data_IF_519816579434
#
_entry.id   IF_519816579434
#
_cell.length_a   1.000
_cell.length_b   1.000
_cell.length_c   1.000
_cell.angle_alpha   90.00
_cell.angle_beta   90.00
_cell.angle_gamma   90.00
#
_symmetry.space_group_name_H-M   'P 1'
#
loop_
_entity.id
_entity.type
_entity.pdbx_description
1 polymer ?
#
# COMPACT_ATOMS: atom_id res chain seq x y z
N UNK A 1 8.84 13.34 5.62
CA UNK A 1 10.06 13.50 5.89
C UNK A 1 10.45 11.83 5.74
N UNK A 2 10.47 11.49 6.45
CA UNK A 2 10.15 9.98 6.93
C UNK A 2 9.66 8.67 5.73
N UNK A 3 8.55 9.11 5.03
CA UNK A 3 7.68 8.68 3.87
C UNK A 3 8.79 9.06 2.71
N UNK A 4 9.45 10.14 2.49
CA UNK A 4 10.27 10.87 1.30
C UNK A 4 11.83 9.88 1.80
N UNK A 5 12.02 9.39 2.41
CA UNK A 5 13.17 9.30 3.19
C UNK A 5 13.25 7.57 2.65
N UNK A 6 12.04 7.47 2.59
CA UNK A 6 11.93 5.23 2.52
C UNK A 6 11.16 5.31 0.51
N UNK A 7 10.91 6.29 0.35
CA UNK A 7 10.66 6.38 -0.90
C UNK A 7 11.92 6.45 -2.02
N UNK A 8 12.77 7.50 -1.35
CA UNK A 8 14.34 7.05 -2.05
C UNK A 8 15.35 6.13 -1.57
N UNK A 9 15.00 5.45 -0.68
CA UNK A 9 15.40 4.33 -0.28
C UNK A 9 15.08 3.26 -1.11
N UNK A 10 13.95 3.05 -1.26
CA UNK A 10 13.16 1.87 -2.53
C UNK A 10 13.74 2.35 -3.87
N UNK A 11 14.02 3.68 -4.23
CA UNK A 11 14.76 3.54 -5.31
C UNK A 11 16.18 3.62 -5.86
N UNK A 12 16.56 4.05 -5.01
CA UNK A 12 18.19 3.85 -4.97
C UNK A 12 18.62 2.32 -4.88
N UNK A 13 17.54 1.22 -3.81
CA UNK A 13 17.98 -0.35 -4.06
C UNK A 13 17.61 -0.96 -5.59
N UNK A 14 17.21 0.04 -6.34
CA UNK A 14 16.59 -0.03 -7.73
C UNK A 14 14.95 -0.45 -7.60
N UNK A 15 14.02 -0.43 -7.11
CA UNK A 15 13.15 -0.94 -6.97
C UNK A 15 11.85 0.56 -7.33
N UNK A 16 10.63 0.01 -7.48
CA UNK A 16 9.82 1.03 -7.60
C UNK A 16 8.31 0.85 -6.99
N UNK A 17 7.85 1.87 -6.22
CA UNK A 17 6.40 1.45 -5.79
C UNK A 17 5.52 1.59 -6.50
N UNK A 18 4.96 0.45 -7.60
CA UNK A 18 4.29 0.58 -7.99
C UNK A 18 2.86 0.83 -8.07
N UNK A 19 2.37 0.01 -6.71
CA UNK A 19 0.80 0.24 -6.18
C UNK A 19 0.82 -0.25 -4.50
N UNK A 20 -0.10 -0.01 -3.91
CA UNK A 20 -0.52 -0.19 -2.75
C UNK A 20 -1.74 -0.98 -2.74
N UNK A 21 -2.26 -2.44 -2.22
CA UNK A 21 -3.51 -2.87 -1.66
C UNK A 21 -4.05 -2.87 -0.29
N UNK A 22 -4.94 -2.30 -0.54
CA UNK A 22 -5.37 -2.86 1.13
C UNK A 22 -6.00 -3.89 0.95
N UNK A 23 -5.96 -4.51 1.56
CA UNK A 23 -6.01 -6.45 1.77
C UNK A 23 -6.97 -6.64 2.01
N UNK A 24 -7.54 -6.23 4.30
CA UNK A 24 -8.26 -6.91 4.57
C UNK A 24 -8.65 -5.94 5.55
N UNK A 25 -9.79 -6.22 6.21
CA UNK A 25 -10.24 -5.52 7.66
C UNK A 25 -10.53 -6.41 8.25
N UNK A 26 -9.80 -6.80 9.84
CA UNK A 26 -9.76 -7.26 10.63
C UNK A 26 -9.96 -7.02 11.79
N UNK A 27 -10.88 -7.03 13.03
CA UNK A 27 -11.35 -6.66 14.15
C UNK A 27 -11.15 -4.90 14.50
N UNK A 28 -11.80 -4.09 13.53
CA UNK A 28 -11.79 -3.30 12.73
C UNK A 28 -9.96 -2.49 12.05
N UNK A 29 -9.32 -3.22 12.47
CA UNK A 29 -7.84 -2.75 11.64
C UNK A 29 -7.82 -3.17 10.44
N UNK A 30 -7.61 -2.00 9.58
CA UNK A 30 -7.30 -2.45 7.85
C UNK A 30 -6.05 -3.18 7.54
N UNK A 31 -5.21 -3.36 7.05
CA UNK A 31 -4.29 -3.91 6.44
C UNK A 31 -3.86 -3.74 4.80
N UNK A 32 -2.36 -3.30 4.65
CA UNK A 32 -2.20 -3.11 3.50
C UNK A 32 -1.01 -3.47 3.05
N UNK A 33 -0.62 -3.72 1.60
CA UNK A 33 0.81 -4.10 1.34
C UNK A 33 1.22 -3.29 0.34
N UNK A 34 2.69 -2.54 0.48
CA UNK A 34 3.45 -2.57 -0.77
C UNK A 34 3.83 -3.25 -1.41
N UNK A 35 3.25 -3.39 -3.33
CA UNK A 35 3.59 -3.67 -4.19
C UNK A 35 5.01 -3.14 -5.08
N UNK A 36 6.36 -3.41 -4.70
CA UNK A 36 7.50 -3.00 -5.66
C UNK A 36 7.66 -3.38 -6.72
N UNK A 37 8.11 -2.97 -7.43
CA UNK A 37 9.09 -3.79 -8.75
C UNK A 37 10.17 -3.43 -8.35
N UNK A 38 10.31 -4.66 -9.30
CA UNK A 38 12.24 -5.08 -8.95
C UNK A 38 12.07 -5.62 -10.10
N UNK A 39 12.93 -5.18 -11.08
CA UNK A 39 13.57 -5.48 -12.51
C UNK A 39 12.05 -6.14 -12.97
N UNK A 40 11.56 -7.62 -13.53
CA UNK A 40 10.56 -8.05 -14.37
C UNK A 40 9.59 -8.52 -12.83
N UNK A 41 9.70 -8.76 -11.65
CA UNK A 41 9.09 -8.90 -10.44
C UNK A 41 8.60 -8.23 -10.00
N UNK A 42 7.60 -8.62 -9.04
CA UNK A 42 6.95 -7.77 -7.79
C UNK A 42 7.43 -8.45 -6.82
N UNK A 43 7.27 -7.82 -5.57
CA UNK A 43 7.88 -7.72 -4.46
C UNK A 43 6.61 -7.38 -3.57
N UNK A 44 6.00 -7.87 -2.14
CA UNK A 44 5.04 -7.50 -0.96
C UNK A 44 5.60 -7.30 0.00
N UNK A 45 5.64 -5.92 0.46
CA UNK A 45 5.31 -5.42 1.95
C UNK A 45 4.61 -5.27 2.66
N UNK A 46 4.43 -5.64 3.49
CA UNK A 46 3.54 -5.60 4.51
C UNK A 46 3.17 -4.43 5.43
N UNK A 47 2.21 -3.72 5.23
CA UNK A 47 2.54 -2.04 6.01
C UNK A 47 1.04 -1.65 6.49
N UNK A 48 1.33 -0.57 7.37
CA UNK A 48 -0.25 -0.03 8.11
C UNK A 48 -0.63 0.79 6.41
N UNK A 49 -2.50 0.55 6.01
CA UNK A 49 -2.66 1.95 5.74
C UNK A 49 -2.22 3.11 5.36
N UNK A 50 -2.05 3.81 6.20
CA UNK A 50 -1.79 4.50 6.65
C UNK A 50 -0.33 5.23 6.01
N UNK A 51 0.18 4.22 6.42
CA UNK A 51 1.94 4.62 5.58
C UNK A 51 1.98 4.31 4.09
N UNK A 52 1.08 2.88 3.59
CA UNK A 52 0.76 2.99 2.35
C UNK A 52 0.82 3.87 1.56
N UNK A 53 -0.47 4.60 1.97
CA UNK A 53 -1.32 5.61 1.38
C UNK A 53 -0.30 6.95 1.48
N UNK A 54 0.42 7.26 1.97
CA UNK A 54 1.43 8.25 2.24
C UNK A 54 2.52 8.44 1.60
N UNK A 55 2.77 6.90 1.61
CA UNK A 55 4.37 6.48 0.44
C UNK A 55 3.56 6.42 -0.82
N UNK A 56 2.28 6.01 -1.36
CA UNK A 56 1.43 6.09 -2.65
C UNK A 56 1.34 7.56 -3.27
N UNK A 57 1.22 8.39 -2.72
CA UNK A 57 1.06 9.73 -3.13
C UNK A 57 2.26 10.55 -3.09
N UNK A 58 3.32 10.40 -2.55
CA UNK A 58 4.58 10.60 -2.52
C UNK A 58 5.21 9.86 -4.10
N UNK A 59 5.21 8.56 -4.25
CA UNK A 59 5.68 7.71 -5.80
C UNK A 59 4.97 8.22 -6.64
N UNK A 60 4.04 8.85 -6.42
CA UNK A 60 2.48 8.60 -7.99
C UNK A 60 2.01 7.16 -7.61
N UNK A 61 2.34 6.69 -7.04
CA UNK A 61 1.66 4.85 -7.10
C UNK A 61 0.23 4.98 -7.29
N UNK A 62 -0.36 3.72 -8.06
CA UNK A 62 -1.86 3.55 -7.83
C UNK A 62 -2.09 2.88 -6.30
N UNK A 63 -3.37 3.22 -5.83
CA UNK A 63 -4.00 3.38 -4.75
C UNK A 63 -5.38 1.97 -5.11
N UNK A 64 -4.85 0.72 -4.57
CA UNK A 64 -6.15 -0.72 -4.73
C UNK A 64 -6.67 -0.40 -3.58
N UNK A 65 -8.16 -1.26 -3.56
CA UNK A 65 -8.53 -1.96 -2.10
C UNK A 65 -9.18 -2.90 -2.83
N UNK A 66 -9.51 -4.13 -1.73
CA UNK A 66 -9.77 -5.27 -2.40
C UNK A 66 -11.19 -5.43 -1.99
N UNK A 67 -12.18 -6.28 -2.70
CA UNK A 67 -13.44 -5.35 -2.79
C UNK A 67 -13.94 -5.74 -1.74
N UNK A 68 -13.68 -7.36 -0.86
CA UNK A 68 -14.35 -7.80 0.30
C UNK A 68 -14.22 -6.34 1.56
N UNK A 69 -13.09 -5.63 1.53
CA UNK A 69 -13.13 -4.50 1.89
C UNK A 69 -13.66 -3.88 2.01
N UNK A 70 -14.53 -3.13 0.39
CA UNK A 70 -15.23 -2.18 0.41
C UNK A 70 -16.22 -2.95 1.07
N UNK A 71 -16.72 -4.24 0.76
CA UNK A 71 -18.11 -4.72 1.35
C UNK A 71 -18.68 -4.68 2.51
N UNK A 72 -17.54 -5.56 3.33
CA UNK A 72 -17.51 -5.10 5.05
C UNK A 72 -17.78 -3.46 5.61
N UNK A 73 -16.91 -2.94 4.92
CA UNK A 73 -17.32 -1.18 5.75
C UNK A 73 -18.59 -0.56 5.03
N UNK A 74 -18.61 -0.86 3.74
CA UNK A 74 -20.47 -0.34 3.70
C UNK A 74 -21.46 -1.03 4.57
N UNK A 75 -21.42 -2.25 5.34
CA UNK A 75 -22.40 -3.14 6.27
C UNK A 75 -22.17 -2.41 7.47
N UNK A 76 -21.21 -1.71 7.71
CA UNK A 76 -20.41 -1.21 9.11
C UNK A 76 -21.09 0.07 9.29
N UNK A 77 -21.82 0.97 8.08
CA UNK A 77 -22.03 2.45 8.10
C UNK A 77 -23.68 2.66 8.20
N UNK A 78 -24.12 1.30 7.78
CA UNK A 78 -26.08 1.07 8.51
C UNK A 78 -26.00 1.05 9.80
#
# INVERSE_FOLDING_TARGET
>A
MTHDLLVSTIAKLGAKLDRIVITKLEQNTFFAKLVLQIDSRFEEVDARPSDSIALALRAKARIFVEEQVLTRVSNNLE
#
